data_IF_711722657340
#
_entry.id   IF_711722657340
#
_cell.length_a   1.000
_cell.length_b   1.000
_cell.length_c   1.000
_cell.angle_alpha   90.00
_cell.angle_beta   90.00
_cell.angle_gamma   90.00
#
_symmetry.space_group_name_H-M   'P 1'
#
loop_
_entity.id
_entity.type
_entity.pdbx_description
1 polymer ?
#
# COMPACT_ATOMS: atom_id res chain seq x y z
N UNK A 1 -17.28 3.74 -4.15
CA UNK A 1 -16.80 4.16 -5.45
C UNK A 1 -16.54 5.85 -4.57
N UNK A 2 -17.35 6.08 -3.84
CA UNK A 2 -17.36 7.74 -3.13
C UNK A 2 -16.94 8.96 -2.71
N UNK A 3 -15.39 8.00 -2.06
CA UNK A 3 -14.92 8.71 -1.54
C UNK A 3 -13.48 8.91 -2.17
N UNK A 4 -13.04 8.20 -3.36
CA UNK A 4 -12.36 9.02 -3.83
C UNK A 4 -12.85 10.04 -4.74
N UNK A 5 -13.82 10.84 -4.90
CA UNK A 5 -14.02 12.14 -5.63
C UNK A 5 -14.09 13.11 -4.66
N UNK A 6 -14.00 12.78 -3.69
CA UNK A 6 -13.75 14.11 -2.13
C UNK A 6 -12.30 14.59 -2.03
N UNK A 7 -11.06 14.04 -2.61
CA UNK A 7 -10.29 14.47 -1.74
C UNK A 7 -9.82 13.89 -0.95
N UNK A 8 -10.84 13.48 0.08
CA UNK A 8 -10.52 12.87 1.33
C UNK A 8 -10.01 11.41 0.52
N UNK A 9 -8.66 11.11 1.20
CA UNK A 9 -7.63 10.06 1.13
C UNK A 9 -8.00 8.70 0.32
N UNK A 10 -7.47 8.07 -0.25
CA UNK A 10 -7.43 6.53 -0.41
C UNK A 10 -7.73 5.61 0.98
N UNK A 11 -8.85 5.38 1.49
CA UNK A 11 -8.43 5.10 3.10
C UNK A 11 -9.00 3.46 2.90
N UNK A 12 -8.27 3.31 3.22
CA UNK A 12 -8.58 1.42 3.54
C UNK A 12 -8.95 1.23 5.07
N UNK A 13 -10.22 0.54 5.57
CA UNK A 13 -10.03 0.14 6.87
C UNK A 13 -9.34 -1.06 7.44
N UNK A 14 -9.28 -0.67 8.64
CA UNK A 14 -7.96 -2.44 9.08
C UNK A 14 -9.01 -3.67 9.23
N UNK A 15 -7.80 -4.74 9.22
CA UNK A 15 -7.82 -5.79 9.02
C UNK A 15 -8.37 -6.47 7.47
N UNK A 16 -9.64 -7.05 7.45
CA UNK A 16 -10.29 -7.39 5.58
C UNK A 16 -10.40 -6.34 4.90
N UNK A 17 -10.25 -5.25 5.49
CA UNK A 17 -10.33 -4.29 3.78
C UNK A 17 -9.02 -3.91 3.74
N UNK A 18 -7.65 -3.82 4.40
CA UNK A 18 -6.62 -3.40 3.79
C UNK A 18 -5.75 -4.50 2.88
N UNK A 19 -5.73 -3.81 2.07
CA UNK A 19 -4.92 -4.35 0.48
C UNK A 19 -3.73 -5.75 0.62
N UNK A 20 -2.95 -4.61 1.71
CA UNK A 20 -1.50 -5.39 1.80
C UNK A 20 -1.84 -6.78 2.29
N UNK A 21 -2.88 -6.55 3.87
CA UNK A 21 -3.41 -7.42 4.29
C UNK A 21 -3.83 -8.70 3.69
N UNK A 22 -4.75 -8.43 2.83
CA UNK A 22 -5.43 -9.51 2.02
C UNK A 22 -5.20 -10.29 1.21
N UNK A 23 -3.73 -9.50 0.68
CA UNK A 23 -2.72 -10.39 -0.25
C UNK A 23 -1.41 -10.89 0.72
N UNK A 24 -1.26 -10.58 1.82
CA UNK A 24 -0.84 -11.22 2.75
C UNK A 24 -1.11 -12.77 3.60
N UNK A 25 -2.67 -12.70 3.74
CA UNK A 25 -3.42 -13.32 4.25
C UNK A 25 -3.71 -14.87 2.98
N UNK A 26 -4.32 -14.06 1.73
CA UNK A 26 -4.19 -14.56 0.58
C UNK A 26 -2.92 -15.84 0.11
N UNK A 27 -1.82 -15.47 0.62
CA UNK A 27 -0.40 -16.48 0.52
C UNK A 27 -0.60 -17.51 0.90
N UNK A 28 -1.38 -17.98 2.16
CA UNK A 28 -1.21 -18.71 2.94
C UNK A 28 -0.11 -19.22 3.41
N UNK A 29 0.85 -18.00 3.84
CA UNK A 29 2.17 -18.40 4.32
C UNK A 29 2.36 -18.09 6.14
N UNK A 30 2.11 -18.71 6.86
CA UNK A 30 2.31 -18.31 8.32
C UNK A 30 3.13 -17.56 8.41
N UNK A 31 4.70 -17.83 7.93
CA UNK A 31 5.60 -16.72 8.41
C UNK A 31 5.70 -15.50 7.62
N UNK A 32 5.24 -15.20 6.50
CA UNK A 32 4.75 -13.51 6.03
C UNK A 32 3.79 -13.44 7.14
N UNK A 33 2.75 -13.78 7.38
CA UNK A 33 1.81 -13.62 8.37
C UNK A 33 2.31 -13.09 9.25
N UNK A 34 3.20 -13.61 9.90
CA UNK A 34 3.56 -13.26 11.35
C UNK A 34 4.89 -12.24 11.21
N UNK A 35 5.55 -12.22 10.47
CA UNK A 35 6.31 -11.07 9.91
C UNK A 35 5.73 -9.47 9.93
N UNK A 36 5.26 -9.95 8.74
CA UNK A 36 4.04 -8.35 7.96
C UNK A 36 3.11 -8.06 9.00
N UNK A 37 2.38 -9.10 9.49
CA UNK A 37 0.92 -8.49 10.25
C UNK A 37 0.80 -8.26 12.13
N UNK A 38 2.11 -9.05 12.48
CA UNK A 38 2.52 -9.67 13.82
C UNK A 38 3.54 -8.01 14.29
N UNK A 39 4.34 -7.88 13.64
CA UNK A 39 5.05 -6.90 14.27
C UNK A 39 5.38 -5.14 13.63
N UNK A 40 5.35 -6.02 11.82
CA UNK A 40 5.60 -4.39 11.26
C UNK A 40 4.00 -3.88 10.61
N UNK A 41 3.15 -4.35 10.73
CA UNK A 41 1.48 -4.18 10.05
C UNK A 41 1.39 -2.76 11.01
N UNK A 42 1.10 -2.58 11.94
CA UNK A 42 0.67 -0.99 12.89
C UNK A 42 1.58 0.24 12.00
N UNK A 43 2.75 -0.27 12.03
CA UNK A 43 4.03 0.51 11.99
C UNK A 43 4.17 1.11 10.53
N UNK A 44 4.13 0.35 9.54
CA UNK A 44 3.63 0.56 8.34
C UNK A 44 2.37 1.30 7.69
N UNK A 45 1.40 0.99 8.66
CA UNK A 45 -0.08 1.72 8.46
C UNK A 45 0.21 3.11 9.13
N UNK A 46 0.55 3.16 10.19
CA UNK A 46 0.77 4.71 10.21
C UNK A 46 1.58 5.51 9.65
N UNK A 47 2.60 5.00 9.40
CA UNK A 47 3.25 5.73 7.92
C UNK A 47 2.48 5.80 7.15
N UNK A 48 2.19 5.05 6.41
CA UNK A 48 0.58 5.42 5.11
C UNK A 48 -0.06 6.01 5.33
N UNK A 49 -0.73 6.03 6.19
CA UNK A 49 -1.86 7.39 7.15
C UNK A 49 -1.08 8.46 7.20
N UNK A 50 -0.23 9.01 7.59
CA UNK A 50 0.16 10.04 7.99
C UNK A 50 0.75 10.63 6.58
N UNK A 51 1.67 9.59 5.72
CA UNK A 51 2.15 10.32 4.40
C UNK A 51 1.33 9.84 3.02
N UNK A 52 0.24 9.44 3.34
CA UNK A 52 -0.60 9.24 1.61
C UNK A 52 -1.75 9.87 1.89
N UNK A 53 -2.07 10.96 2.51
CA UNK A 53 -2.88 12.18 2.82
C UNK A 53 -2.22 13.15 1.25
N UNK A 54 -1.48 13.48 0.75
CA UNK A 54 -1.13 14.34 0.37
C UNK A 54 -1.72 14.48 -1.47
N UNK A 55 -1.95 15.76 -1.55
CA UNK A 55 -2.95 15.79 -2.96
C UNK A 55 -2.59 14.88 -4.17
N UNK A 56 -3.44 13.93 -4.89
CA UNK A 56 -3.69 12.90 -5.81
C UNK A 56 -2.43 11.77 -6.05
N UNK A 57 -1.84 11.60 -4.74
CA UNK A 57 -1.13 10.20 -4.00
C UNK A 57 -2.44 9.48 -4.03
N UNK A 58 -3.58 9.26 -3.45
CA UNK A 58 -4.93 8.37 -3.54
C UNK A 58 -4.85 7.66 -4.89
N UNK A 59 -5.40 8.83 -6.20
CA UNK A 59 -5.99 8.27 -7.10
C UNK A 59 -4.45 7.44 -7.58
N UNK A 60 -3.20 7.84 -8.18
CA UNK A 60 -1.42 7.17 -8.05
C UNK A 60 -1.71 5.71 -7.87
N UNK A 61 -1.65 5.48 -6.01
CA UNK A 61 -1.97 4.55 -5.32
C UNK A 61 -2.77 3.63 -5.82
N UNK A 62 -4.42 3.70 -6.19
CA UNK A 62 -5.11 2.95 -6.18
C UNK A 62 -5.26 2.39 -7.83
N UNK A 63 -4.66 2.94 -8.51
CA UNK A 63 -4.04 2.77 -10.38
C UNK A 63 -3.13 1.84 -10.17
N UNK A 64 -1.91 1.80 -8.58
CA UNK A 64 -0.91 0.69 -8.38
C UNK A 64 -1.28 -0.06 -8.15
N UNK A 65 -2.71 0.19 -6.95
CA UNK A 65 -3.03 -1.49 -6.64
C UNK A 65 -3.55 -2.36 -7.68
N UNK A 66 -4.72 -1.81 -8.32
CA UNK A 66 -5.41 -2.33 -9.42
C UNK A 66 -4.40 -2.88 -10.42
N UNK A 67 -3.29 -2.60 -10.45
CA UNK A 67 -2.55 -3.17 -11.57
C UNK A 67 -1.76 -4.08 -11.21
N UNK A 68 -1.63 -4.35 -9.92
CA UNK A 68 -1.03 -5.49 -8.50
C UNK A 68 -2.50 -6.66 -8.93
N UNK A 69 -3.22 -6.04 -8.55
CA UNK A 69 -4.65 -7.44 -8.52
C UNK A 69 -4.70 -7.48 -9.98
N UNK A 70 -4.61 -7.34 -11.25
CA UNK A 70 -4.99 -7.78 -12.79
C UNK A 70 -3.80 -8.91 -12.56
N UNK A 71 -1.98 -8.07 -12.56
CA UNK A 71 -1.00 -9.49 -12.23
C UNK A 71 -1.34 -10.60 -11.38
N UNK A 72 -2.29 -10.61 -10.41
CA UNK A 72 -2.33 -11.68 -9.40
C UNK A 72 -3.37 -12.38 -10.32
N UNK A 73 -4.88 -11.98 -10.91
CA UNK A 73 -5.49 -12.23 -11.43
C UNK A 73 -5.07 -13.37 -12.31
N UNK A 74 -4.48 -12.37 -13.17
CA UNK A 74 -3.56 -13.39 -14.51
C UNK A 74 -2.13 -14.57 -14.36
N UNK A 75 -2.73 -14.44 -12.92
CA UNK A 75 -1.32 -15.81 -12.19
C UNK A 75 -0.43 -15.69 -12.54
N UNK A 76 0.65 -14.39 -12.79
CA UNK A 76 1.83 -13.55 -12.85
C UNK A 76 2.52 -13.11 -11.88
N UNK A 77 2.93 -14.24 -11.08
CA UNK A 77 3.82 -14.15 -10.09
C UNK A 77 4.94 -12.70 -9.73
N UNK A 78 5.47 -12.79 -11.18
CA UNK A 78 6.76 -11.97 -11.39
C UNK A 78 6.25 -10.34 -11.46
N UNK A 79 4.93 -10.66 -12.82
CA UNK A 79 4.47 -9.25 -12.70
C UNK A 79 4.21 -8.66 -11.07
N UNK A 80 3.37 -9.14 -10.44
CA UNK A 80 2.57 -8.94 -9.38
C UNK A 80 4.16 -8.54 -8.23
N UNK A 81 4.85 -9.58 -8.49
CA UNK A 81 5.98 -8.71 -6.93
C UNK A 81 7.02 -7.72 -7.51
N UNK A 82 7.00 -7.25 -8.84
CA UNK A 82 7.96 -6.15 -9.49
C UNK A 82 7.30 -4.86 -9.14
N UNK A 83 5.62 -5.32 -9.52
CA UNK A 83 4.88 -4.15 -9.53
C UNK A 83 4.60 -3.59 -8.32
N UNK A 84 4.22 -4.59 -6.72
CA UNK A 84 4.62 -4.66 -5.20
C UNK A 84 5.89 -3.65 -5.21
N UNK A 85 6.67 -4.28 -5.39
CA UNK A 85 7.92 -3.65 -5.12
C UNK A 85 8.21 -2.27 -5.69
N UNK A 86 7.56 -1.71 -6.38
CA UNK A 86 7.76 -0.78 -7.11
C UNK A 86 6.93 0.37 -6.15
N UNK A 87 5.75 -0.12 -6.13
CA UNK A 87 4.87 0.61 -5.47
C UNK A 87 5.45 0.76 -3.73
N UNK A 88 6.04 -0.01 -2.98
CA UNK A 88 6.41 0.29 -1.70
C UNK A 88 7.93 1.01 -1.66
N UNK A 89 8.35 0.88 -3.12
CA UNK A 89 9.76 1.75 -3.25
C UNK A 89 9.59 3.26 -3.51
N UNK A 90 8.15 3.73 -4.18
CA UNK A 90 7.75 4.92 -4.28
C UNK A 90 7.47 5.11 -3.05
N UNK A 91 6.44 5.07 -2.81
CA UNK A 91 6.10 4.98 -1.31
C UNK A 91 7.00 6.03 -0.26
N UNK A 92 7.90 4.68 -0.28
CA UNK A 92 9.14 4.79 0.46
C UNK A 92 10.26 6.54 0.57
N UNK A 93 10.03 6.50 -1.20
CA UNK A 93 10.83 7.78 -1.60
C UNK A 93 9.95 9.42 -1.28
N UNK A 94 8.99 8.89 -1.47
CA UNK A 94 8.01 10.20 -1.19
C UNK A 94 7.55 10.53 0.35
N UNK A 95 7.91 9.51 1.45
CA UNK A 95 8.34 9.73 2.73
C UNK A 95 9.33 10.83 3.15
N UNK A 96 10.86 10.02 2.48
CA UNK A 96 11.77 10.51 2.51
C UNK A 96 12.13 11.63 2.03
N UNK A 97 11.63 12.16 0.87
CA UNK A 97 11.31 13.84 0.39
C UNK A 97 10.88 14.44 1.28
N UNK A 98 9.29 14.14 1.91
CA UNK A 98 9.03 14.51 2.96
C UNK A 98 9.93 14.89 4.05
N UNK A 99 10.31 13.95 4.70
CA UNK A 99 11.15 14.15 6.08
C UNK A 99 12.00 15.28 5.50
N UNK A 100 13.04 14.92 4.43
CA UNK A 100 13.79 16.38 3.97
C UNK A 100 13.28 17.55 3.61
N UNK A 101 11.88 17.36 3.08
CA UNK A 101 11.20 19.04 2.85
C UNK A 101 10.64 19.47 4.28
N UNK A 102 10.69 19.02 5.51
CA UNK A 102 9.80 19.43 6.80
C UNK A 102 11.07 19.74 7.42
N UNK A 103 12.38 19.49 7.22
CA UNK A 103 13.85 19.86 7.69
C UNK A 103 13.87 21.07 7.16
N UNK A 104 13.62 21.76 6.57
CA UNK A 104 14.19 23.34 5.67
C UNK A 104 12.79 24.22 6.17
#
# INVERSE_FOLDING_TARGET
QTELQTGKGYYQEEGDFDFHYRIVKASRNDVLMQMLCGELYHRVRLYRYQFSVTEGRPHKAFAEHSRIIEAIEAKDGEMAELLMRRHISAARQNIQNRLIGEKR
#
